data_IF_073109329893
#
_entry.id   IF_073109329893
#
_cell.length_a   1.000
_cell.length_b   1.000
_cell.length_c   1.000
_cell.angle_alpha   90.00
_cell.angle_beta   90.00
_cell.angle_gamma   90.00
#
_symmetry.space_group_name_H-M   'P 1'
#
loop_
_entity.id
_entity.type
_entity.pdbx_description
1 polymer ?
#
# COMPACT_ATOMS: atom_id res chain seq x y z
N UNK A 1 -0.97 106.06 -37.38
CA UNK A 1 -1.88 106.67 -36.85
C UNK A 1 -1.90 106.34 -36.22
N UNK A 2 -1.48 107.79 -34.53
CA UNK A 2 -2.56 108.41 -34.00
C UNK A 2 -2.92 107.72 -33.13
N UNK A 3 -2.58 107.95 -31.69
CA UNK A 3 -1.86 109.05 -30.98
C UNK A 3 -2.40 108.14 -29.27
N UNK A 4 -1.50 108.59 -28.68
CA UNK A 4 -1.35 110.12 -27.41
C UNK A 4 -2.50 109.90 -26.47
N UNK A 5 -1.75 110.06 -25.65
CA UNK A 5 -2.63 110.83 -23.96
C UNK A 5 -2.53 110.54 -22.86
N UNK A 6 -1.46 111.07 -22.11
CA UNK A 6 -1.13 111.87 -21.10
C UNK A 6 -1.78 111.26 -19.62
N UNK A 7 -1.47 111.49 -18.30
CA UNK A 7 -1.11 112.14 -17.34
C UNK A 7 -2.56 112.39 -16.56
N UNK A 8 -2.09 111.94 -15.23
CA UNK A 8 -1.45 112.94 -14.49
C UNK A 8 -1.36 112.63 -13.10
N UNK A 9 -0.37 112.14 -12.59
CA UNK A 9 0.59 113.13 -11.19
C UNK A 9 -0.75 112.78 -9.70
N UNK A 10 0.25 112.53 -8.87
CA UNK A 10 -0.47 112.81 -7.37
C UNK A 10 -1.16 112.13 -6.78
N UNK A 11 -1.07 112.35 -5.15
CA UNK A 11 -0.33 112.35 -4.13
C UNK A 11 0.14 111.13 -3.27
N UNK A 12 1.08 110.63 -2.48
CA UNK A 12 1.73 110.61 -1.22
C UNK A 12 0.20 110.54 -0.44
N UNK A 13 0.27 109.67 0.95
CA UNK A 13 0.16 109.87 2.41
C UNK A 13 1.23 108.08 2.73
N UNK A 14 1.97 108.29 3.42
CA UNK A 14 2.76 107.43 4.17
C UNK A 14 2.14 106.85 5.32
N UNK A 15 2.07 105.44 5.56
CA UNK A 15 1.86 104.95 6.81
C UNK A 15 2.85 103.24 7.29
N UNK A 16 3.81 103.12 7.91
CA UNK A 16 4.93 102.39 7.74
C UNK A 16 3.69 101.60 9.49
N UNK A 17 4.15 100.56 10.09
CA UNK A 17 4.90 99.22 9.50
C UNK A 17 3.85 98.17 10.07
N UNK A 18 3.73 97.17 9.90
CA UNK A 18 3.22 95.93 10.90
C UNK A 18 4.18 94.49 9.84
N UNK A 19 5.15 94.41 10.91
CA UNK A 19 6.05 92.80 10.93
C UNK A 19 5.45 91.87 10.33
N UNK A 20 5.84 91.24 9.29
CA UNK A 20 5.78 90.17 8.98
C UNK A 20 6.65 88.87 9.39
N UNK A 21 6.37 88.10 10.56
CA UNK A 21 7.44 87.18 11.00
C UNK A 21 7.62 86.11 9.81
N UNK A 22 8.47 85.75 9.33
CA UNK A 22 8.84 84.65 8.27
C UNK A 22 9.04 83.37 9.38
N UNK A 23 7.83 82.28 8.80
CA UNK A 23 8.36 81.34 9.54
C UNK A 23 8.63 80.05 9.17
N UNK A 24 9.68 79.98 9.12
CA UNK A 24 10.78 79.02 7.96
C UNK A 24 10.19 77.63 8.58
N UNK A 25 9.72 77.05 8.50
CA UNK A 25 9.43 75.43 7.85
C UNK A 25 10.63 75.01 8.11
N UNK A 26 11.59 74.31 9.08
CA UNK A 26 12.42 73.19 9.04
C UNK A 26 11.61 71.98 8.46
N UNK A 27 11.70 71.85 7.69
CA UNK A 27 12.07 70.15 6.79
C UNK A 27 13.20 69.21 7.77
N UNK A 28 12.04 68.86 8.71
CA UNK A 28 12.77 68.01 9.13
C UNK A 28 13.47 66.38 8.38
N UNK A 29 14.61 65.92 7.87
CA UNK A 29 13.95 64.65 6.75
C UNK A 29 13.44 63.97 7.83
N UNK A 30 12.48 63.12 7.50
CA UNK A 30 12.01 61.99 8.65
C UNK A 30 12.76 60.93 8.09
N UNK A 31 12.87 60.50 8.89
CA UNK A 31 13.97 58.98 9.25
C UNK A 31 13.29 58.14 8.08
N UNK A 32 13.51 57.45 7.42
CA UNK A 32 13.50 56.35 6.29
C UNK A 32 13.37 55.14 7.32
N UNK A 33 11.90 54.35 7.34
CA UNK A 33 11.87 53.60 8.31
C UNK A 33 13.18 52.71 8.00
N UNK A 34 13.89 52.27 9.22
CA UNK A 34 14.93 51.06 8.93
C UNK A 34 14.69 49.61 9.12
N UNK A 35 14.57 49.51 7.18
CA UNK A 35 14.38 48.72 6.71
C UNK A 35 14.77 46.95 8.03
N UNK A 36 14.19 46.62 8.69
CA UNK A 36 14.71 45.29 9.95
C UNK A 36 15.38 44.61 8.86
N UNK A 37 16.51 43.97 9.52
CA UNK A 37 17.42 43.15 8.42
C UNK A 37 16.80 42.11 8.35
N UNK A 38 16.81 41.53 6.91
CA UNK A 38 16.23 40.65 6.36
C UNK A 38 16.79 39.53 6.72
N UNK A 39 16.32 38.15 7.00
CA UNK A 39 16.95 37.17 7.58
C UNK A 39 16.59 36.14 6.29
N UNK A 40 18.71 36.34 6.06
CA UNK A 40 18.52 34.96 4.94
C UNK A 40 19.28 34.14 5.54
N UNK A 41 18.75 33.03 4.48
CA UNK A 41 19.01 31.51 4.98
C UNK A 41 19.36 30.90 3.93
N UNK A 42 20.34 29.94 3.58
CA UNK A 42 20.13 28.71 2.71
C UNK A 42 19.52 27.63 2.81
N UNK A 43 18.74 27.62 1.76
CA UNK A 43 17.40 26.40 1.55
C UNK A 43 18.16 25.61 0.61
N UNK A 44 17.21 24.12 0.55
CA UNK A 44 17.16 23.81 -0.76
C UNK A 44 15.42 23.26 -1.22
N UNK A 45 15.40 22.94 -2.95
CA UNK A 45 14.08 22.92 -3.26
C UNK A 45 14.05 21.45 -3.32
N UNK A 46 13.16 20.68 -2.92
CA UNK A 46 12.31 19.42 -2.27
C UNK A 46 11.28 19.08 -3.27
N UNK A 47 10.80 18.02 -3.22
CA UNK A 47 9.20 17.25 -3.76
C UNK A 47 8.47 17.55 -2.21
N UNK A 48 7.15 17.93 -2.13
CA UNK A 48 6.46 17.88 -0.83
C UNK A 48 6.35 16.07 -0.69
N UNK A 49 6.42 15.01 -2.21
CA UNK A 49 6.06 13.77 -2.20
C UNK A 49 7.75 12.90 -1.32
N UNK A 50 8.63 13.63 -1.31
CA UNK A 50 9.91 13.22 -0.52
C UNK A 50 10.87 12.46 -1.36
N UNK A 51 11.67 11.34 -1.06
CA UNK A 51 12.70 10.66 -1.77
C UNK A 51 12.43 9.32 -1.22
N UNK A 52 12.27 8.82 -1.92
CA UNK A 52 11.47 7.52 -1.54
C UNK A 52 13.14 6.29 -1.77
N UNK A 53 13.33 5.31 -0.90
CA UNK A 53 14.61 4.56 -0.96
C UNK A 53 14.12 3.43 -1.02
N UNK A 54 13.86 2.96 -2.56
CA UNK A 54 13.13 1.16 -2.91
C UNK A 54 13.96 0.33 -2.82
N UNK A 55 13.40 -0.95 -2.02
CA UNK A 55 14.39 -1.92 -1.47
C UNK A 55 14.00 -3.17 -2.44
N UNK A 56 14.32 -4.30 -1.77
CA UNK A 56 13.80 -5.94 -2.23
C UNK A 56 12.65 -6.28 -1.15
N UNK A 57 11.57 -6.48 -1.40
CA UNK A 57 10.98 -7.02 -0.33
C UNK A 57 11.05 -9.31 -0.43
N UNK A 58 11.79 -9.75 -1.28
CA UNK A 58 12.29 -10.77 -1.64
C UNK A 58 13.81 -10.81 -1.38
N UNK A 59 13.78 -12.26 -1.37
CA UNK A 59 15.31 -12.72 -1.83
C UNK A 59 15.55 -13.71 -3.00
N UNK A 60 16.89 -13.11 -3.63
CA UNK A 60 16.99 -13.95 -5.12
C UNK A 60 18.53 -13.04 -5.92
N UNK A 61 18.59 -13.48 -6.80
CA UNK A 61 19.88 -12.56 -7.93
C UNK A 61 18.67 -11.64 -8.91
N UNK A 62 19.47 -10.16 -8.64
CA UNK A 62 18.70 -9.54 -9.98
C UNK A 62 18.73 -9.89 -11.17
N UNK A 63 18.22 -10.45 -11.75
CA UNK A 63 17.70 -10.76 -13.27
C UNK A 63 17.89 -9.83 -14.40
N UNK A 64 17.09 -8.50 -13.76
CA UNK A 64 16.93 -7.52 -14.77
C UNK A 64 16.70 -5.95 -14.32
N UNK A 65 17.39 -4.81 -14.68
CA UNK A 65 17.10 -3.66 -14.37
C UNK A 65 16.22 -2.89 -15.15
N UNK A 66 15.24 -2.77 -14.96
CA UNK A 66 14.15 -1.86 -16.39
C UNK A 66 14.42 -0.53 -16.05
N UNK A 67 14.77 0.20 -15.22
CA UNK A 67 14.98 1.83 -15.14
C UNK A 67 15.92 2.20 -15.44
N UNK A 68 16.00 3.71 -15.75
CA UNK A 68 17.29 4.36 -15.74
C UNK A 68 17.11 5.57 -14.71
N UNK A 69 18.66 6.10 -14.08
CA UNK A 69 18.59 7.41 -13.68
C UNK A 69 17.97 8.49 -14.80
N UNK A 70 17.03 9.15 -13.81
CA UNK A 70 15.98 10.32 -14.61
C UNK A 70 15.08 9.95 -15.84
N UNK A 71 14.92 8.53 -15.27
CA UNK A 71 13.66 8.11 -16.08
C UNK A 71 12.33 8.19 -15.01
N UNK A 72 10.74 9.12 -16.05
CA UNK A 72 9.73 8.85 -15.16
C UNK A 72 9.18 7.96 -15.28
N UNK A 73 8.71 7.20 -13.55
CA UNK A 73 8.00 6.17 -13.24
C UNK A 73 6.55 6.09 -12.92
N UNK A 74 5.64 5.47 -13.10
CA UNK A 74 4.20 5.64 -11.88
C UNK A 74 3.86 4.51 -11.04
N UNK A 75 3.18 4.89 -10.35
CA UNK A 75 2.94 3.90 -9.36
C UNK A 75 2.48 2.55 -10.12
N UNK A 76 3.15 1.53 -9.69
CA UNK A 76 2.81 0.03 -10.18
C UNK A 76 3.84 -0.37 -11.05
N UNK A 77 5.06 0.40 -11.80
CA UNK A 77 5.62 0.45 -12.65
C UNK A 77 6.58 -0.62 -11.99
N UNK A 78 7.37 -1.78 -13.24
CA UNK A 78 8.03 -2.39 -12.83
C UNK A 78 9.74 -2.15 -12.95
N UNK A 79 10.06 -1.90 -11.86
CA UNK A 79 11.34 -1.16 -11.57
C UNK A 79 12.74 -2.64 -11.69
N UNK A 80 12.75 -3.45 -10.86
CA UNK A 80 13.86 -4.61 -10.85
C UNK A 80 12.91 -5.96 -10.62
N UNK A 81 13.69 -6.75 -11.70
CA UNK A 81 13.34 -8.28 -11.79
C UNK A 81 14.32 -9.14 -10.65
N UNK A 82 13.44 -10.10 -10.33
CA UNK A 82 14.91 -11.28 -9.60
C UNK A 82 14.35 -12.49 -10.47
N UNK A 83 15.54 -13.44 -10.14
CA UNK A 83 15.38 -14.93 -10.76
C UNK A 83 14.14 -15.49 -9.87
N UNK A 84 12.72 -15.52 -10.45
CA UNK A 84 11.88 -16.46 -9.78
C UNK A 84 11.59 -17.72 -9.91
N UNK A 85 12.35 -18.11 -11.24
CA UNK A 85 12.07 -19.65 -11.65
C UNK A 85 11.95 -20.67 -10.65
N UNK A 86 12.97 -21.07 -9.37
CA UNK A 86 12.19 -21.41 -8.44
C UNK A 86 11.39 -21.29 -7.67
N UNK A 87 10.95 -19.96 -7.33
CA UNK A 87 9.11 -19.78 -6.69
C UNK A 87 8.27 -20.02 -7.86
N UNK A 88 8.16 -19.88 -8.99
CA UNK A 88 7.41 -20.03 -10.24
C UNK A 88 6.84 -21.76 -9.95
N UNK A 89 8.26 -22.59 -9.84
CA UNK A 89 8.25 -24.28 -9.56
C UNK A 89 7.26 -24.20 -8.31
N UNK A 90 7.66 -23.74 -7.19
CA UNK A 90 6.87 -23.90 -5.93
C UNK A 90 5.63 -23.57 -6.53
N UNK A 91 5.04 -22.51 -7.13
CA UNK A 91 3.94 -22.27 -7.31
C UNK A 91 3.18 -23.49 -7.82
N UNK A 92 3.74 -23.77 -8.91
CA UNK A 92 3.12 -25.04 -9.64
C UNK A 92 3.25 -26.15 -8.57
N UNK A 93 4.07 -26.59 -7.60
CA UNK A 93 3.77 -27.61 -7.38
C UNK A 93 2.74 -27.47 -6.05
N UNK A 94 2.35 -26.29 -5.32
CA UNK A 94 1.04 -26.21 -4.87
C UNK A 94 -0.04 -26.17 -5.22
N UNK A 95 0.27 -25.80 -6.43
CA UNK A 95 -1.07 -25.62 -8.04
C UNK A 95 -1.81 -27.05 -7.64
N UNK A 96 -0.88 -28.19 -7.54
CA UNK A 96 -1.45 -29.63 -8.20
C UNK A 96 -1.34 -29.85 -6.61
N UNK A 97 -0.65 -29.58 -5.21
CA UNK A 97 -1.44 -30.31 -4.42
C UNK A 97 -2.68 -29.79 -4.09
N UNK A 98 -3.04 -28.35 -3.99
CA UNK A 98 -4.18 -28.23 -4.36
C UNK A 98 -5.48 -28.51 -5.01
N UNK A 99 -4.88 -28.90 -5.99
CA UNK A 99 -5.37 -29.95 -6.79
C UNK A 99 -6.28 -31.22 -6.93
N UNK A 100 -4.92 -31.93 -6.16
CA UNK A 100 -5.47 -33.46 -5.23
C UNK A 100 -5.76 -33.33 -4.13
N UNK A 101 -5.95 -31.69 -3.37
CA UNK A 101 -6.77 -31.95 -2.62
C UNK A 101 -8.47 -31.86 -2.67
N UNK A 102 -8.44 -31.39 -3.61
CA UNK A 102 -9.62 -30.53 -4.13
C UNK A 102 -10.44 -32.71 -4.70
N UNK A 103 -9.66 -32.74 -5.55
CA UNK A 103 -9.98 -34.40 -5.96
C UNK A 103 -10.74 -35.60 -4.98
N UNK A 104 -9.66 -35.53 -3.84
CA UNK A 104 -10.01 -36.13 -2.22
C UNK A 104 -11.74 -35.52 -1.69
N UNK A 105 -11.40 -34.16 -1.43
CA UNK A 105 -12.62 -33.25 -1.22
C UNK A 105 -13.93 -33.95 -1.81
N UNK A 106 -13.61 -33.70 -3.01
CA UNK A 106 -15.36 -34.15 -3.75
C UNK A 106 -15.68 -35.46 -4.02
N UNK A 107 -14.36 -36.53 -3.78
CA UNK A 107 -14.58 -37.49 -3.64
C UNK A 107 -14.97 -38.39 -2.16
N UNK A 108 -14.71 -37.74 -1.38
CA UNK A 108 -15.36 -37.96 0.47
C UNK A 108 -17.03 -37.26 0.04
N UNK A 109 -17.05 -36.35 -0.36
CA UNK A 109 -17.99 -35.38 -0.66
C UNK A 109 -19.28 -36.10 -1.43
N UNK A 110 -18.59 -36.16 -2.34
CA UNK A 110 -19.86 -37.35 -2.97
C UNK A 110 -20.22 -39.02 -2.71
N UNK A 111 -19.38 -39.16 -1.57
CA UNK A 111 -19.58 -40.67 -1.46
C UNK A 111 -19.70 -41.90 -2.18
N UNK A 112 -20.29 -43.00 -1.76
CA UNK A 112 -20.38 -44.41 -2.99
C UNK A 112 -20.85 -43.87 -4.12
N UNK A 113 -20.27 -44.66 -5.03
CA UNK A 113 -20.70 -44.25 -6.63
C UNK A 113 -21.97 -44.56 -6.82
N UNK A 114 -23.06 -44.07 -7.74
CA UNK A 114 -24.13 -45.30 -7.88
C UNK A 114 -24.19 -46.51 -8.18
N UNK A 115 -23.29 -46.91 -9.26
CA UNK A 115 -22.76 -48.21 -9.61
C UNK A 115 -22.69 -49.08 -7.87
N UNK A 116 -22.41 -48.86 -6.73
CA UNK A 116 -22.38 -49.36 -5.84
C UNK A 116 -23.30 -49.15 -4.98
N UNK A 117 -23.95 -48.29 -4.78
CA UNK A 117 -25.58 -48.63 -4.14
C UNK A 117 -26.40 -48.87 -5.08
N UNK A 118 -26.35 -49.65 -6.91
CA UNK A 118 -26.73 -50.59 -7.60
C UNK A 118 -26.19 -51.83 -6.87
N UNK A 119 -25.20 -51.78 -7.08
CA UNK A 119 -24.83 -53.54 -6.41
C UNK A 119 -25.40 -54.08 -5.21
N UNK A 120 -25.69 -52.86 -3.86
CA UNK A 120 -26.10 -53.27 -3.20
C UNK A 120 -27.60 -53.43 -3.03
N UNK A 121 -28.18 -53.04 -3.94
CA UNK A 121 -29.75 -53.21 -4.06
C UNK A 121 -30.04 -54.38 -4.61
N UNK A 122 -28.90 -55.04 -5.36
CA UNK A 122 -29.41 -56.00 -6.01
C UNK A 122 -28.79 -56.87 -5.15
N UNK A 123 -28.02 -56.90 -4.09
CA UNK A 123 -27.55 -57.82 -2.55
C UNK A 123 -28.85 -57.82 -2.01
N UNK A 124 -29.33 -56.84 -1.63
CA UNK A 124 -30.49 -56.76 -0.91
C UNK A 124 -31.69 -57.77 -1.52
N UNK A 125 -32.03 -57.52 -3.09
CA UNK A 125 -33.31 -57.95 -3.82
C UNK A 125 -33.10 -59.84 -3.85
N UNK A 126 -31.37 -60.10 -4.05
CA UNK A 126 -31.20 -61.47 -3.93
C UNK A 126 -31.56 -62.09 -2.40
N UNK A 127 -31.21 -61.70 -1.27
CA UNK A 127 -31.31 -61.95 0.37
C UNK A 127 -32.89 -61.96 0.27
N UNK A 128 -33.69 -60.87 -0.38
CA UNK A 128 -34.97 -60.99 0.29
C UNK A 128 -35.89 -61.91 -0.57
N UNK A 129 -35.49 -62.54 -1.99
CA UNK A 129 -36.30 -63.74 -2.65
C UNK A 129 -35.86 -65.30 -1.91
N UNK A 130 -34.36 -65.27 -1.31
CA UNK A 130 -34.24 -65.94 -0.58
C UNK A 130 -34.58 -66.50 0.59
N UNK A 131 -34.72 -65.32 1.71
CA UNK A 131 -35.57 -65.02 2.40
C UNK A 131 -36.94 -65.55 2.77
N UNK A 132 -37.53 -65.02 1.30
CA UNK A 132 -39.29 -65.04 1.42
C UNK A 132 -39.42 -66.76 0.89
N UNK A 133 -38.70 -67.22 -0.12
CA UNK A 133 -38.52 -68.84 -0.25
C UNK A 133 -38.58 -69.58 0.88
N UNK A 134 -37.70 -69.66 1.69
CA UNK A 134 -37.31 -69.90 3.25
C UNK A 134 -38.77 -70.02 4.13
N UNK A 135 -38.80 -68.90 4.16
CA UNK A 135 -40.33 -68.37 5.20
C UNK A 135 -41.39 -69.57 4.19
N UNK A 136 -41.85 -69.48 3.41
CA UNK A 136 -42.87 -70.30 2.35
C UNK A 136 -42.51 -71.76 2.33
N UNK A 137 -41.01 -71.99 2.07
CA UNK A 137 -40.58 -73.36 2.98
C UNK A 137 -41.16 -73.79 4.23
N UNK A 138 -40.75 -73.04 5.21
CA UNK A 138 -41.22 -73.39 6.73
C UNK A 138 -42.84 -73.22 6.79
N UNK A 139 -43.89 -72.37 6.37
CA UNK A 139 -45.10 -72.20 6.61
C UNK A 139 -45.53 -73.62 5.52
N UNK A 140 -45.31 -73.86 4.55
CA UNK A 140 -45.98 -75.33 3.45
C UNK A 140 -45.16 -76.14 4.87
N UNK A 141 -44.29 -76.72 5.27
CA UNK A 141 -43.49 -77.67 6.29
C UNK A 141 -44.10 -77.70 7.49
N UNK A 142 -45.06 -76.43 7.67
CA UNK A 142 -45.84 -76.08 9.41
C UNK A 142 -47.45 -77.25 8.81
N UNK A 143 -47.92 -76.30 7.72
CA UNK A 143 -49.20 -76.80 7.39
C UNK A 143 -49.33 -78.70 7.26
N UNK A 144 -48.20 -79.06 6.37
CA UNK A 144 -47.97 -80.73 6.72
C UNK A 144 -47.91 -81.23 7.76
N UNK A 145 -47.33 -81.12 8.64
CA UNK A 145 -47.55 -81.41 10.22
C UNK A 145 -48.66 -81.59 10.73
N UNK A 146 -49.51 -80.61 10.72
CA UNK A 146 -50.78 -81.01 11.13
C UNK A 146 -51.80 -82.06 10.87
N UNK A 147 -51.77 -82.14 8.86
CA UNK A 147 -52.02 -83.11 8.38
C UNK A 147 -51.74 -84.75 8.39
N UNK A 148 -50.18 -84.86 8.06
CA UNK A 148 -49.55 -86.70 8.32
C UNK A 148 -48.20 -86.17 8.52
N UNK A 149 -47.39 -87.18 9.04
CA UNK A 149 -45.89 -87.48 8.92
C UNK A 149 -45.04 -86.87 8.44
N UNK A 150 -44.85 -85.26 9.17
CA UNK A 150 -43.70 -84.50 9.15
C UNK A 150 -42.64 -84.96 10.47
N UNK A 151 -41.38 -84.86 10.31
CA UNK A 151 -40.45 -85.23 11.62
C UNK A 151 -39.96 -83.84 12.02
N UNK A 152 -39.97 -84.10 13.35
CA UNK A 152 -39.70 -82.57 14.31
C UNK A 152 -38.35 -82.11 13.66
N UNK A 153 -37.37 -82.50 13.41
CA UNK A 153 -36.29 -82.63 12.80
C UNK A 153 -36.01 -81.43 11.64
N UNK A 154 -37.08 -82.22 10.65
CA UNK A 154 -37.65 -81.75 9.07
C UNK A 154 -37.88 -79.91 9.87
N UNK A 155 -38.72 -79.67 10.77
CA UNK A 155 -39.28 -78.34 10.88
C UNK A 155 -38.54 -77.57 11.03
N UNK A 156 -37.26 -78.01 12.61
CA UNK A 156 -36.31 -77.59 12.97
C UNK A 156 -35.33 -76.82 12.21
N UNK A 157 -35.29 -77.50 10.78
CA UNK A 157 -34.38 -77.29 9.71
C UNK A 157 -35.20 -75.84 8.90
N UNK A 158 -36.17 -76.15 8.78
CA UNK A 158 -36.98 -75.24 8.09
C UNK A 158 -36.85 -73.69 8.90
N UNK A 159 -37.12 -74.20 9.88
CA UNK A 159 -36.85 -72.95 10.98
C UNK A 159 -35.52 -72.20 10.91
N UNK A 160 -34.39 -73.39 11.16
CA UNK A 160 -32.58 -72.73 11.07
C UNK A 160 -32.90 -71.75 9.41
N UNK A 161 -32.93 -72.41 8.45
CA UNK A 161 -32.95 -71.97 6.89
C UNK A 161 -33.74 -70.65 6.91
N UNK A 162 -34.82 -70.37 7.58
CA UNK A 162 -36.07 -69.36 7.57
C UNK A 162 -35.35 -68.31 8.35
N UNK A 163 -34.63 -68.32 9.57
CA UNK A 163 -33.50 -67.84 10.69
C UNK A 163 -32.71 -67.23 10.23
N UNK A 164 -31.78 -67.91 9.38
CA UNK A 164 -30.52 -67.92 8.64
C UNK A 164 -31.16 -66.76 7.45
N UNK A 165 -31.72 -66.89 6.61
CA UNK A 165 -31.83 -66.11 5.69
C UNK A 165 -32.60 -64.89 6.05
N UNK A 166 -33.45 -65.24 7.27
CA UNK A 166 -33.54 -63.59 7.30
C UNK A 166 -32.77 -62.64 8.08
N UNK A 167 -31.75 -63.18 8.80
CA UNK A 167 -30.26 -62.55 9.31
C UNK A 167 -29.82 -61.92 8.32
N UNK A 168 -28.96 -62.95 7.51
CA UNK A 168 -28.71 -62.46 5.42
C UNK A 168 -29.47 -61.64 5.19
N UNK A 169 -30.95 -61.83 5.02
CA UNK A 169 -31.40 -60.14 4.61
C UNK A 169 -31.29 -58.73 5.52
N UNK A 170 -31.36 -59.26 6.33
CA UNK A 170 -31.13 -57.65 7.36
C UNK A 170 -30.09 -57.00 7.67
N UNK A 171 -28.82 -58.30 7.56
CA UNK A 171 -27.10 -57.94 7.02
C UNK A 171 -27.27 -57.11 5.70
N UNK A 172 -28.01 -57.70 4.43
CA UNK A 172 -27.64 -57.16 3.21
C UNK A 172 -27.85 -55.75 3.26
N UNK A 173 -29.73 -55.19 3.74
CA UNK A 173 -30.01 -53.98 4.43
C UNK A 173 -29.26 -53.01 5.13
N UNK A 174 -28.24 -53.50 5.99
CA UNK A 174 -27.74 -52.73 7.01
C UNK A 174 -26.71 -52.33 6.18
N UNK A 175 -25.66 -53.25 5.57
CA UNK A 175 -24.91 -52.80 4.57
C UNK A 175 -25.41 -52.07 3.22
N UNK A 176 -26.66 -51.71 2.86
CA UNK A 176 -27.08 -50.91 2.10
C UNK A 176 -27.70 -50.02 2.30
N UNK A 177 -27.83 -49.27 3.54
CA UNK A 177 -27.94 -48.76 4.61
C UNK A 177 -26.71 -47.39 4.95
N UNK A 178 -25.87 -48.26 5.07
CA UNK A 178 -24.43 -47.36 5.30
C UNK A 178 -23.54 -47.08 4.17
N UNK A 179 -24.06 -47.45 2.76
CA UNK A 179 -23.70 -46.93 1.66
C UNK A 179 -24.59 -46.32 1.26
N UNK A 180 -25.66 -46.19 1.55
CA UNK A 180 -26.36 -44.79 1.20
C UNK A 180 -26.64 -43.44 2.29
N UNK A 181 -25.89 -43.75 3.67
CA UNK A 181 -25.38 -42.70 4.72
C UNK A 181 -24.13 -42.03 3.79
N UNK A 182 -23.31 -42.42 3.25
CA UNK A 182 -21.94 -42.30 2.73
C UNK A 182 -21.16 -41.65 3.63
N UNK A 183 -20.29 -40.79 3.35
CA UNK A 183 -19.24 -40.46 4.10
C UNK A 183 -19.45 -39.45 5.21
N UNK A 184 -18.89 -39.83 6.14
CA UNK A 184 -18.91 -39.16 8.25
C UNK A 184 -18.81 -37.82 7.71
N UNK A 185 -19.62 -36.93 8.75
CA UNK A 185 -19.28 -35.71 8.68
C UNK A 185 -18.08 -35.44 8.72
N UNK A 186 -17.48 -35.93 9.60
CA UNK A 186 -15.97 -35.97 10.33
C UNK A 186 -15.03 -35.98 9.06
N UNK A 187 -14.83 -36.87 8.03
CA UNK A 187 -14.15 -36.85 7.01
C UNK A 187 -14.34 -36.02 5.65
N UNK A 188 -15.47 -35.41 5.71
CA UNK A 188 -16.25 -34.42 4.65
C UNK A 188 -15.32 -33.56 5.13
N UNK A 189 -15.37 -33.00 6.67
CA UNK A 189 -14.49 -31.64 7.17
C UNK A 189 -13.24 -32.00 7.57
N UNK A 190 -12.38 -32.90 7.56
CA UNK A 190 -10.96 -33.07 7.44
C UNK A 190 -10.81 -33.10 5.77
N UNK A 191 -11.59 -33.71 4.99
CA UNK A 191 -11.19 -33.00 3.27
C UNK A 191 -11.30 -31.60 3.50
N UNK A 192 -11.81 -30.63 3.39
CA UNK A 192 -12.14 -29.82 3.45
C UNK A 192 -11.34 -28.44 4.05
N UNK A 193 -10.78 -29.10 5.55
CA UNK A 193 -9.39 -28.41 5.66
C UNK A 193 -8.26 -28.97 5.04
N UNK A 194 -8.13 -29.79 4.65
CA UNK A 194 -6.67 -30.22 3.68
C UNK A 194 -6.85 -29.34 2.63
N UNK A 195 -8.08 -29.25 1.90
CA UNK A 195 -8.37 -28.31 0.88
C UNK A 195 -7.57 -27.01 0.72
N UNK A 196 -8.83 -26.34 2.35
CA UNK A 196 -8.06 -25.07 2.78
C UNK A 196 -6.26 -24.81 2.91
N UNK A 197 -6.31 -25.99 3.46
CA UNK A 197 -4.75 -25.17 3.97
C UNK A 197 -3.88 -25.33 2.91
N UNK A 198 -4.08 -26.35 1.82
CA UNK A 198 -3.26 -26.15 0.17
C UNK A 198 -3.81 -25.15 -0.54
N UNK A 199 -4.60 -24.80 -0.35
CA UNK A 199 -4.84 -23.55 -0.76
C UNK A 199 -4.50 -22.21 -0.49
N UNK A 200 -4.53 -22.48 1.00
CA UNK A 200 -3.72 -21.15 1.54
C UNK A 200 -2.56 -21.39 1.68
N UNK A 201 -1.17 -22.35 1.90
CA UNK A 201 -0.15 -22.55 1.03
C UNK A 201 0.11 -22.35 -0.57
N UNK A 202 -0.72 -22.21 -1.27
CA UNK A 202 -0.90 -22.03 -2.43
C UNK A 202 -0.49 -20.09 -2.33
N UNK A 203 -1.35 -19.46 -2.04
CA UNK A 203 -1.43 -17.97 -1.93
C UNK A 203 -0.35 -17.84 -0.81
N UNK A 204 0.69 -18.39 0.23
CA UNK A 204 1.57 -18.02 0.42
C UNK A 204 3.01 -17.86 -0.48
N UNK A 205 2.77 -19.18 -1.61
CA UNK A 205 3.64 -19.04 -2.84
C UNK A 205 3.60 -18.17 -3.95
N UNK A 206 2.51 -17.76 -4.01
CA UNK A 206 1.99 -16.41 -5.09
C UNK A 206 2.47 -14.98 -4.41
N UNK A 207 2.26 -15.15 -2.87
CA UNK A 207 2.48 -14.05 -2.38
C UNK A 207 4.35 -12.90 -2.24
N UNK A 208 4.58 -14.90 -2.35
CA UNK A 208 6.14 -14.66 -2.83
C UNK A 208 6.31 -14.27 -3.85
N UNK A 209 6.04 -14.74 -4.90
CA UNK A 209 5.88 -14.56 -6.36
C UNK A 209 6.20 -13.32 -6.51
N UNK A 210 5.02 -12.36 -5.94
CA UNK A 210 4.95 -10.90 -6.18
C UNK A 210 6.50 -10.27 -5.48
N UNK A 211 6.51 -10.99 -4.35
CA UNK A 211 8.12 -9.96 -4.36
C UNK A 211 8.82 -10.31 -5.26
N UNK A 212 9.26 -11.32 -6.44
CA UNK A 212 9.98 -10.83 -7.26
C UNK A 212 10.15 -9.65 -8.18
N UNK A 213 9.14 -9.36 -8.10
CA UNK A 213 9.05 -8.12 -9.20
C UNK A 213 8.85 -6.99 -8.23
N UNK A 214 9.76 -5.96 -8.16
CA UNK A 214 10.30 -4.57 -6.91
C UNK A 214 9.80 -3.59 -8.34
N UNK A 215 8.12 -2.83 -7.61
CA UNK A 215 7.36 -2.18 -8.01
C UNK A 215 7.49 -0.61 -7.80
N UNK A 216 7.30 0.53 -8.29
CA UNK A 216 7.38 1.72 -7.93
C UNK A 216 6.11 2.02 -6.69
N UNK A 217 6.22 2.81 -5.81
CA UNK A 217 5.07 2.90 -5.06
C UNK A 217 4.46 3.92 -5.07
N UNK A 218 5.48 5.00 -5.98
CA UNK A 218 3.98 5.95 -6.16
C UNK A 218 4.44 7.22 -7.63
N UNK A 219 4.02 7.56 -8.44
CA UNK A 219 4.60 8.17 -9.18
C UNK A 219 5.49 9.25 -8.96
N UNK A 220 6.47 9.10 -9.76
CA UNK A 220 7.97 10.11 -9.58
C UNK A 220 8.98 9.71 -10.57
N UNK A 221 10.43 10.38 -10.46
CA UNK A 221 11.35 10.47 -11.24
C UNK A 221 12.60 9.53 -10.02
N UNK A 222 12.90 8.91 -11.41
CA UNK A 222 14.46 7.62 -10.88
C UNK A 222 15.71 8.78 -10.50
N UNK A 223 15.87 8.78 -9.47
CA UNK A 223 17.07 9.63 -8.73
C UNK A 223 18.11 8.91 -9.30
N UNK A 224 18.30 7.89 -8.76
CA UNK A 224 19.71 7.22 -8.68
C UNK A 224 19.48 5.58 -8.81
N UNK A 225 20.14 4.81 -9.50
CA UNK A 225 19.73 3.32 -9.18
C UNK A 225 21.19 2.56 -9.13
N UNK A 226 21.31 2.14 -7.90
CA UNK A 226 22.28 1.49 -7.54
C UNK A 226 22.45 -0.47 -7.27
N UNK A 227 20.93 -0.99 -7.84
CA UNK A 227 20.88 -2.10 -8.49
C UNK A 227 21.86 -2.77 -9.63
N UNK A 228 22.62 -3.72 -9.00
CA UNK A 228 22.72 -4.28 -10.74
C UNK A 228 22.34 -5.78 -11.38
N UNK A 229 21.96 -5.96 -12.61
CA UNK A 229 22.32 -7.41 -12.64
C UNK A 229 23.47 -8.64 -12.39
N UNK A 230 22.54 -9.55 -11.76
CA UNK A 230 23.65 -10.44 -11.11
C UNK A 230 24.05 -10.38 -9.63
N UNK A 231 23.24 -9.38 -9.08
CA UNK A 231 23.75 -8.57 -7.58
C UNK A 231 22.74 -9.74 -6.87
N UNK A 232 23.25 -10.44 -5.83
CA UNK A 232 21.98 -11.40 -4.98
C UNK A 232 21.94 -10.41 -3.70
N UNK A 233 20.51 -10.25 -3.15
CA UNK A 233 19.61 -9.33 -2.27
C UNK A 233 19.62 -10.50 -1.38
N UNK A 234 19.31 -9.92 -0.04
CA UNK A 234 18.85 -11.21 0.96
C UNK A 234 18.05 -9.94 2.40
N UNK A 235 16.96 -10.81 2.83
CA UNK A 235 16.24 -10.23 3.83
C UNK A 235 17.08 -9.64 4.67
N UNK A 236 18.17 -9.84 4.98
CA UNK A 236 19.47 -10.36 6.70
C UNK A 236 19.78 -9.33 6.02
N UNK A 237 19.74 -8.36 4.97
CA UNK A 237 20.71 -7.12 5.01
C UNK A 237 19.94 -6.54 3.99
N UNK A 238 19.29 -5.24 4.72
CA UNK A 238 18.57 -4.45 3.84
C UNK A 238 19.21 -3.89 3.09
N UNK A 239 19.10 -3.99 1.45
CA UNK A 239 20.01 -2.97 0.50
C UNK A 239 19.07 -1.92 -0.41
N UNK A 240 19.48 -1.01 -0.60
CA UNK A 240 18.54 0.40 -1.13
C UNK A 240 18.97 -0.41 -2.61
N UNK A 241 17.81 -0.56 -3.55
CA UNK A 241 17.98 -0.45 -5.23
C UNK A 241 17.73 0.51 -5.97
N UNK A 242 17.42 1.17 -5.34
CA UNK A 242 16.87 2.55 -6.71
C UNK A 242 16.72 3.90 -5.05
N UNK A 243 17.05 5.36 -5.95
CA UNK A 243 15.70 6.23 -5.02
C UNK A 243 14.81 6.95 -6.30
N UNK A 244 13.52 7.23 -5.88
CA UNK A 244 12.82 7.58 -6.12
C UNK A 244 12.28 8.91 -5.86
N UNK A 245 12.34 10.57 -6.47
CA UNK A 245 11.78 10.92 -5.85
C UNK A 245 10.58 11.37 -6.55
N UNK A 246 9.15 11.11 -5.58
CA UNK A 246 7.62 11.04 -5.89
C UNK A 246 7.50 12.56 -6.39
N UNK A 247 6.47 12.57 -7.49
CA UNK A 247 5.59 13.49 -7.71
C UNK A 247 5.37 14.51 -6.33
N UNK A 248 5.05 15.57 -6.44
CA UNK A 248 4.33 16.75 -5.56
C UNK A 248 4.75 18.18 -5.58
N UNK A 249 4.17 18.56 -4.97
CA UNK A 249 4.31 20.28 -5.25
C UNK A 249 5.90 20.23 -4.91
N UNK A 250 6.42 21.50 -4.88
CA UNK A 250 7.49 21.68 -4.86
C UNK A 250 8.06 22.40 -3.23
N UNK A 251 8.12 22.36 -2.86
CA UNK A 251 8.91 23.37 -1.32
C UNK A 251 10.04 23.48 -1.18
N UNK A 252 10.34 24.34 -0.27
CA UNK A 252 11.76 24.86 0.55
C UNK A 252 12.09 24.30 1.74
N UNK A 253 12.91 23.52 1.82
CA UNK A 253 13.51 23.33 3.23
C UNK A 253 14.75 24.46 3.52
N UNK A 254 14.35 24.53 4.81
CA UNK A 254 15.72 25.68 5.39
C UNK A 254 15.76 25.24 6.24
N UNK A 255 17.15 25.57 6.73
CA UNK A 255 17.54 25.28 8.48
C UNK A 255 17.67 26.55 8.95
N UNK A 256 17.01 27.07 9.83
CA UNK A 256 17.14 28.31 10.49
C UNK A 256 17.86 27.67 11.98
N UNK A 257 19.15 28.85 12.61
CA UNK A 257 19.72 28.83 13.48
C UNK A 257 18.94 29.13 14.71
N UNK A 258 18.95 28.18 16.09
CA UNK A 258 17.86 27.98 17.02
C UNK A 258 18.17 30.03 17.42
N UNK A 259 19.05 30.81 17.50
CA UNK A 259 19.23 31.54 17.54
C UNK A 259 18.38 32.55 16.82
N UNK A 260 18.15 32.53 15.80
CA UNK A 260 17.00 33.49 14.98
C UNK A 260 15.89 32.71 14.93
N UNK A 261 15.37 31.50 15.41
CA UNK A 261 14.17 31.40 15.61
C UNK A 261 13.16 32.15 15.61
N UNK A 262 13.01 33.18 16.44
CA UNK A 262 12.41 33.62 16.88
C UNK A 262 11.71 34.92 16.08
N UNK A 263 12.60 35.21 14.63
CA UNK A 263 12.49 36.02 13.89
C UNK A 263 11.37 35.47 12.41
N UNK A 264 11.43 33.54 13.21
CA UNK A 264 10.24 33.04 11.70
C UNK A 264 9.09 32.79 12.73
N UNK A 265 7.77 32.75 11.54
CA UNK A 265 6.46 32.68 12.03
C UNK A 265 5.76 31.96 10.51
N UNK A 266 4.81 31.36 11.06
CA UNK A 266 4.24 30.73 10.44
C UNK A 266 3.63 31.63 9.26
N UNK A 267 3.27 30.90 7.76
CA UNK A 267 2.50 32.10 6.81
C UNK A 267 2.98 33.32 6.73
N UNK A 268 4.59 33.30 7.13
CA UNK A 268 5.66 34.85 7.30
C UNK A 268 5.52 34.28 5.35
N UNK A 269 5.99 35.64 4.79
CA UNK A 269 6.04 35.59 3.48
C UNK A 269 7.31 36.19 3.27
N UNK A 270 7.92 34.85 2.39
CA UNK A 270 9.37 35.21 1.76
C UNK A 270 9.80 34.73 0.57
N UNK A 271 11.05 35.11 0.42
CA UNK A 271 11.87 34.88 -1.55
C UNK A 271 12.42 34.11 -1.73
N UNK A 272 12.50 33.08 -2.60
CA UNK A 272 13.48 32.36 -2.68
C UNK A 272 14.35 32.33 -4.51
N UNK A 273 15.54 32.63 -3.80
CA UNK A 273 16.52 33.06 -5.33
C UNK A 273 17.40 32.19 -5.11
N UNK A 274 18.10 31.16 -6.36
CA UNK A 274 18.92 30.86 -7.01
C UNK A 274 20.18 31.19 -7.55
N UNK A 275 21.35 30.98 -7.08
CA UNK A 275 22.52 31.52 -7.85
C UNK A 275 22.48 30.80 -9.27
N UNK A 276 22.28 29.64 -9.32
CA UNK A 276 22.49 29.29 -10.77
C UNK A 276 21.32 29.26 -11.71
N UNK A 277 20.05 30.46 -11.22
CA UNK A 277 19.26 30.78 -11.68
C UNK A 277 18.57 32.24 -11.75
N UNK A 278 20.10 32.97 -12.05
CA UNK A 278 19.68 34.76 -10.83
C UNK A 278 18.65 35.19 -11.75
N UNK A 279 17.79 35.15 -12.95
CA UNK A 279 16.48 35.84 -13.41
C UNK A 279 14.92 34.89 -13.26
N UNK A 280 15.58 34.05 -11.77
CA UNK A 280 13.92 33.28 -11.11
C UNK A 280 14.06 33.59 -9.82
N UNK A 281 13.05 34.19 -9.31
CA UNK A 281 12.83 34.20 -8.19
C UNK A 281 11.68 34.09 -7.63
N UNK A 282 10.71 33.08 -6.44
CA UNK A 282 10.29 32.35 -6.15
C UNK A 282 9.42 33.08 -5.16
N UNK A 283 8.17 33.15 -4.91
CA UNK A 283 7.27 33.72 -4.10
C UNK A 283 6.99 32.36 -3.19
N UNK A 284 7.29 32.35 -1.72
CA UNK A 284 6.92 31.63 -0.53
C UNK A 284 6.08 31.90 1.01
N UNK A 285 5.33 30.97 1.21
CA UNK A 285 5.58 31.23 2.69
C UNK A 285 5.57 29.92 3.36
N UNK A 286 6.04 29.99 4.86
CA UNK A 286 6.25 29.70 5.95
C UNK A 286 5.00 28.63 6.01
N UNK A 287 5.27 27.24 5.95
CA UNK A 287 4.09 26.84 5.89
C UNK A 287 4.34 25.90 7.47
N UNK A 288 5.53 24.92 7.81
CA UNK A 288 5.54 24.64 8.75
C UNK A 288 7.41 24.87 9.05
N UNK A 289 7.37 24.47 10.77
CA UNK A 289 8.34 25.20 11.70
C UNK A 289 8.11 23.79 12.11
N UNK A 290 9.76 23.05 12.36
CA UNK A 290 10.12 22.30 13.38
C UNK A 290 10.13 22.39 14.57
N UNK A 291 9.24 21.95 15.61
CA UNK A 291 9.50 21.85 17.02
C UNK A 291 10.62 20.94 17.73
N UNK A 292 11.37 20.53 16.74
CA UNK A 292 12.57 19.46 17.15
C UNK A 292 14.30 20.35 16.58
N UNK A 293 14.90 21.02 17.35
CA UNK A 293 15.99 21.28 16.28
C UNK A 293 16.98 19.60 16.07
N UNK A 294 17.92 19.97 15.19
CA UNK A 294 18.51 18.70 14.67
C UNK A 294 20.41 19.58 14.10
N UNK A 295 21.27 19.21 13.69
CA UNK A 295 22.31 19.28 13.76
C UNK A 295 22.17 19.91 11.97
N UNK A 296 22.86 20.81 11.95
CA UNK A 296 23.09 21.38 10.18
C UNK A 296 23.03 20.88 9.63
N UNK A 297 22.39 20.44 8.28
CA UNK A 297 22.57 19.55 7.12
C UNK A 297 23.09 20.45 5.59
N UNK A 298 22.46 21.75 5.68
CA UNK A 298 22.07 22.32 4.35
C UNK A 298 23.22 23.40 4.39
N UNK A 299 24.15 23.80 3.64
CA UNK A 299 24.94 24.45 3.40
C UNK A 299 26.14 24.59 4.33
N UNK A 300 26.55 23.34 4.87
CA UNK A 300 27.81 23.29 6.04
C UNK A 300 28.63 22.51 5.49
N UNK A 301 29.77 22.91 5.48
CA UNK A 301 31.16 22.64 4.73
C UNK A 301 32.19 22.43 5.92
N UNK A 302 32.99 21.02 6.38
CA UNK A 302 33.27 21.29 7.11
C UNK A 302 33.18 20.99 8.60
N UNK A 303 33.95 21.27 9.95
CA UNK A 303 33.71 20.71 11.14
C UNK A 303 32.95 22.17 11.89
N UNK A 304 33.04 23.05 10.81
CA UNK A 304 31.71 24.33 11.29
C UNK A 304 30.65 24.00 11.26
N UNK A 305 30.01 23.25 10.96
CA UNK A 305 29.04 22.14 10.70
C UNK A 305 28.49 21.38 12.20
N UNK A 306 29.21 21.50 12.75
CA UNK A 306 29.24 20.13 13.90
C UNK A 306 28.99 20.74 15.02
N UNK A 307 28.18 21.64 15.27
CA UNK A 307 27.66 22.53 16.54
C UNK A 307 26.89 23.03 16.50
N UNK A 308 26.05 23.52 15.54
CA UNK A 308 24.92 24.26 15.44
C UNK A 308 23.47 23.88 15.13
N UNK A 309 22.62 23.93 16.09
CA UNK A 309 21.49 23.13 16.08
C UNK A 309 20.18 24.61 15.48
N UNK A 310 19.89 23.31 14.22
CA UNK A 310 18.73 24.30 13.34
C UNK A 310 17.51 23.64 13.39
N UNK A 311 16.37 24.81 13.62
CA UNK A 311 15.11 24.16 13.01
C UNK A 311 15.01 23.92 11.68
N UNK A 312 14.57 22.56 11.22
CA UNK A 312 14.22 22.76 9.78
C UNK A 312 12.61 23.65 9.60
N UNK A 313 12.74 24.66 8.58
CA UNK A 313 11.40 25.24 8.23
C UNK A 313 10.92 24.53 6.81
N UNK A 314 9.76 24.61 6.43
CA UNK A 314 9.15 24.51 5.00
C UNK A 314 8.87 25.06 4.25
N UNK A 315 8.64 25.69 3.64
CA UNK A 315 7.83 26.84 2.68
C UNK A 315 7.68 26.34 1.71
N UNK A 316 5.95 26.51 1.46
CA UNK A 316 5.42 26.32 0.21
C UNK A 316 5.51 27.17 -0.80
N UNK A 317 5.79 26.59 -2.17
CA UNK A 317 6.12 27.38 -2.92
C UNK A 317 4.37 28.12 -3.71
N UNK A 318 4.56 28.92 -4.41
CA UNK A 318 3.08 30.01 -4.71
C UNK A 318 3.15 29.07 -6.31
N UNK A 319 1.94 28.44 -6.29
CA UNK A 319 1.56 27.53 -7.62
C UNK A 319 1.88 28.62 -9.13
N UNK A 320 2.47 28.13 -10.28
CA UNK A 320 2.42 28.64 -11.39
C UNK A 320 3.73 29.16 -11.70
N UNK A 321 4.47 29.23 -10.41
CA UNK A 321 6.05 29.59 -10.93
C UNK A 321 6.51 28.84 -11.94
N UNK A 322 7.84 29.07 -12.26
CA UNK A 322 9.30 27.98 -12.89
C UNK A 322 9.10 26.79 -12.24
N UNK A 323 9.77 25.89 -12.06
CA UNK A 323 10.29 24.56 -11.57
C UNK A 323 11.33 24.93 -11.94
N UNK A 324 11.92 24.71 -10.49
CA UNK A 324 13.29 24.32 -10.35
C UNK A 324 13.55 22.74 -10.45
N UNK A 325 15.60 22.67 -10.33
CA UNK A 325 15.31 21.15 -10.08
C UNK A 325 15.26 21.13 -8.46
N UNK A 326 14.99 19.71 -8.34
CA UNK A 326 14.66 18.92 -7.33
C UNK A 326 16.53 18.78 -6.94
N UNK A 327 16.89 19.50 -5.35
CA UNK A 327 18.01 19.35 -4.78
C UNK A 327 19.07 20.83 -4.64
N UNK A 328 18.13 21.76 -5.94
CA UNK A 328 18.69 22.73 -6.10
C UNK A 328 19.20 23.53 -4.43
N UNK A 329 20.45 24.06 -4.56
CA UNK A 329 20.75 24.92 -3.06
C UNK A 329 20.13 26.19 -3.93
N UNK A 330 19.25 26.89 -2.37
CA UNK A 330 18.51 28.22 -2.99
C UNK A 330 19.35 28.99 -1.38
N UNK A 331 18.91 29.95 -1.61
CA UNK A 331 18.66 31.58 -0.24
C UNK A 331 17.19 31.72 -0.74
N UNK A 332 16.99 32.02 0.65
CA UNK A 332 15.59 32.07 1.42
C UNK A 332 15.49 33.61 2.02
N UNK A 333 14.65 34.59 1.43
CA UNK A 333 15.16 36.03 2.06
C UNK A 333 13.16 36.02 3.02
N UNK A 334 13.58 36.33 4.01
CA UNK A 334 12.07 36.13 4.93
C UNK A 334 11.79 37.12 5.00
N UNK A 335 10.29 37.74 4.62
CA UNK A 335 9.86 38.70 5.04
C UNK A 335 9.49 38.92 6.49
N UNK A 336 8.78 39.93 6.64
CA UNK A 336 8.44 40.72 8.22
C UNK A 336 7.00 39.48 8.36
N UNK A 337 7.34 39.11 9.59
CA UNK A 337 6.04 38.28 10.35
C UNK A 337 4.39 38.97 10.21
N UNK A 338 3.65 38.09 9.85
CA UNK A 338 2.19 39.03 9.68
C UNK A 338 2.07 39.26 10.58
N UNK A 339 1.37 40.62 11.06
CA UNK A 339 0.76 40.84 12.49
C UNK A 339 -0.33 40.39 13.10
N UNK A 340 -0.28 39.26 13.85
CA UNK A 340 -1.56 38.56 14.59
C UNK A 340 -2.38 39.80 14.58
N UNK A 341 -3.45 39.58 14.02
CA UNK A 341 -4.76 40.14 14.14
C UNK A 341 -5.47 39.33 15.64
#
# INVERSE_FOLDING_TARGET
MTGIGHRSLMESVMKLPRTAALAAALLLPQPAPAQAPTLTVPGRIESAGGTMSIGSAGTGTIEEVLVQPWSRVHAGDLLVTLDCRPIEAEVEARAAALAAAEAVFDRVRNGPRPAEITVGEAAVGYSEARADEARKALERTLALHEGVSVTTARILEAQRDARVSAAQLKEARAKLALLREGSREEDVREARNRKSDAAAELENARARLEQCAVRAPADGVVADVLASPGQFLSLAVPTTLLHIVADGALRTRVEVEARDLARVCTEQPATVTAEAFPNVTLRAKVQEISPVLSPRTIGAAGAEARGKEVAPVILSLEPGQAKLPIGLPVMVHFGPCPSKS
#
